data_IF_818643764965
#
_entry.id   IF_818643764965
#
_cell.length_a   1.000
_cell.length_b   1.000
_cell.length_c   1.000
_cell.angle_alpha   90.00
_cell.angle_beta   90.00
_cell.angle_gamma   90.00
#
_symmetry.space_group_name_H-M   'P 1'
#
loop_
_entity.id
_entity.type
_entity.pdbx_description
1 polymer ?
#
# COMPACT_ATOMS: atom_id res chain seq x y z
N UNK A 1 -19.46 -4.53 -3.16
CA UNK A 1 -20.43 -5.08 -4.18
C UNK A 1 -21.02 -3.85 -5.14
N UNK A 2 -20.97 -3.34 -6.10
CA UNK A 2 -21.63 -2.02 -7.18
C UNK A 2 -23.25 -2.49 -7.25
N UNK A 3 -24.04 -1.26 -7.44
CA UNK A 3 -24.99 -1.07 -7.67
C UNK A 3 -25.77 -2.28 -8.50
N UNK A 4 -24.87 -2.55 -9.73
CA UNK A 4 -24.87 -3.77 -10.54
C UNK A 4 -24.49 -5.06 -10.14
N UNK A 5 -24.26 -5.17 -8.35
CA UNK A 5 -24.08 -6.53 -8.38
C UNK A 5 -22.57 -7.01 -8.44
N UNK A 6 -21.36 -6.33 -9.11
CA UNK A 6 -20.18 -6.27 -9.20
C UNK A 6 -19.56 -6.80 -8.21
N UNK A 7 -18.72 -7.88 -7.55
CA UNK A 7 -17.79 -7.86 -6.39
C UNK A 7 -16.41 -7.50 -6.84
N UNK A 8 -15.10 -7.21 -6.51
CA UNK A 8 -13.79 -7.06 -6.39
C UNK A 8 -13.24 -7.42 -5.02
N UNK A 9 -12.41 -8.23 -5.13
CA UNK A 9 -11.37 -8.20 -3.76
C UNK A 9 -10.19 -8.63 -4.09
N UNK A 10 -9.20 -8.49 -3.24
CA UNK A 10 -8.06 -8.98 -3.74
C UNK A 10 -7.33 -9.36 -2.35
N UNK A 11 -6.66 -10.17 -2.07
CA UNK A 11 -5.99 -10.89 -0.78
C UNK A 11 -4.34 -10.49 -0.73
N UNK A 12 -4.03 -9.79 0.38
CA UNK A 12 -2.38 -9.40 0.56
C UNK A 12 -2.08 -10.63 1.65
N UNK A 13 -0.92 -10.56 0.92
CA UNK A 13 -0.33 -12.01 1.59
C UNK A 13 1.00 -10.93 1.90
N UNK A 14 1.87 -10.71 3.73
CA UNK A 14 2.98 -9.62 3.86
C UNK A 14 4.03 -10.98 4.78
N UNK A 15 4.99 -10.10 4.89
CA UNK A 15 5.79 -10.81 6.02
C UNK A 15 5.14 -10.06 7.34
N UNK A 16 5.51 -10.51 8.50
CA UNK A 16 5.46 -10.46 9.94
C UNK A 16 5.20 -8.55 9.92
N UNK A 17 3.64 -8.51 9.92
CA UNK A 17 2.61 -7.20 10.60
C UNK A 17 3.48 -5.96 10.59
N UNK A 18 4.08 -5.62 11.96
CA UNK A 18 5.26 -5.03 12.59
C UNK A 18 6.16 -4.87 12.02
N UNK A 19 6.95 -5.89 11.72
CA UNK A 19 8.41 -5.58 11.10
C UNK A 19 7.70 -4.71 9.75
N UNK A 20 6.62 -5.37 8.75
CA UNK A 20 6.23 -4.29 7.67
C UNK A 20 5.66 -2.91 8.04
N UNK A 21 5.12 -2.73 9.04
CA UNK A 21 4.78 -1.53 9.50
C UNK A 21 5.71 -0.73 9.47
N UNK A 22 6.79 -0.95 10.21
CA UNK A 22 8.23 0.02 10.29
C UNK A 22 8.98 0.06 9.33
N UNK A 23 9.09 -0.97 8.09
CA UNK A 23 9.85 -0.74 6.96
C UNK A 23 8.81 0.14 5.90
N UNK A 24 7.68 0.05 6.02
CA UNK A 24 6.44 1.40 5.01
C UNK A 24 6.84 2.57 5.66
N UNK A 25 6.45 2.57 6.81
CA UNK A 25 6.92 4.50 7.98
C UNK A 25 8.24 4.48 7.43
N UNK A 26 9.33 3.91 7.53
CA UNK A 26 10.94 4.21 7.65
C UNK A 26 10.87 4.43 5.99
N UNK A 27 10.86 4.02 5.17
CA UNK A 27 10.48 3.97 3.23
C UNK A 27 9.84 5.48 3.20
N UNK A 28 8.76 5.93 3.99
CA UNK A 28 8.25 7.21 3.86
C UNK A 28 8.61 8.12 4.56
N UNK A 29 9.21 8.13 5.38
CA UNK A 29 9.68 9.22 5.97
C UNK A 29 11.05 9.58 5.34
N UNK A 30 11.63 8.39 4.94
CA UNK A 30 13.05 9.38 3.83
C UNK A 30 12.57 9.92 2.72
N UNK A 31 11.36 9.25 1.83
CA UNK A 31 10.79 9.93 0.57
C UNK A 31 10.30 11.70 1.21
N UNK A 32 9.90 12.26 2.37
CA UNK A 32 9.73 13.07 2.71
C UNK A 32 10.74 14.04 3.49
N UNK A 33 12.01 13.51 3.35
CA UNK A 33 13.30 14.25 3.75
C UNK A 33 13.78 13.88 2.63
N UNK A 34 13.85 12.92 1.30
CA UNK A 34 14.41 13.50 -0.04
C UNK A 34 13.80 14.30 -0.59
N UNK A 35 12.42 15.37 0.26
CA UNK A 35 11.45 15.94 -0.86
C UNK A 35 10.78 15.47 -1.25
N UNK A 36 10.15 14.44 -1.92
CA UNK A 36 8.92 13.31 -2.53
C UNK A 36 8.22 13.31 -2.25
N UNK A 37 7.69 13.42 -1.02
CA UNK A 37 6.08 13.93 -0.05
C UNK A 37 5.63 15.05 -0.97
N UNK A 38 4.15 14.78 -1.70
CA UNK A 38 3.28 15.39 -1.42
C UNK A 38 2.86 16.82 -0.60
N UNK A 39 3.15 18.19 -0.83
CA UNK A 39 2.44 18.81 0.15
C UNK A 39 1.03 18.32 0.95
N UNK A 40 0.72 18.57 2.30
CA UNK A 40 -0.29 18.12 2.75
C UNK A 40 -0.39 16.71 3.51
N UNK A 41 -1.62 16.81 4.54
CA UNK A 41 -1.71 15.74 4.65
C UNK A 41 -2.05 14.64 4.18
N UNK A 42 -1.14 13.42 3.69
CA UNK A 42 -1.45 11.97 2.76
C UNK A 42 -1.64 10.94 3.71
N UNK A 43 -2.69 9.93 2.79
CA UNK A 43 -2.13 8.56 2.80
C UNK A 43 -1.01 7.99 1.80
N UNK A 44 -0.71 7.17 2.18
CA UNK A 44 0.44 6.26 1.23
C UNK A 44 -0.23 6.17 -0.05
N UNK A 45 -1.64 5.79 -0.04
CA UNK A 45 -1.90 5.80 -1.80
C UNK A 45 -2.37 6.82 -1.93
N UNK A 46 -2.53 7.73 -1.55
CA UNK A 46 -2.51 8.79 -2.24
C UNK A 46 -1.66 9.86 -2.67
N UNK A 47 -0.44 9.28 -1.99
CA UNK A 47 0.77 9.87 -2.03
C UNK A 47 1.59 9.36 -3.04
N UNK A 48 1.44 7.52 -3.00
CA UNK A 48 2.99 7.28 -3.66
C UNK A 48 1.84 5.57 -4.52
N UNK A 49 0.43 5.74 -4.65
CA UNK A 49 -0.22 4.95 -5.24
C UNK A 49 -0.58 3.58 -4.43
N UNK A 50 -1.80 3.35 -4.71
CA UNK A 50 -2.15 1.57 -4.42
C UNK A 50 -1.07 0.86 -4.32
N UNK A 51 -0.44 0.84 -5.26
CA UNK A 51 0.88 -0.45 -5.05
C UNK A 51 2.28 0.00 -4.46
N UNK A 52 2.36 1.27 -3.84
CA UNK A 52 3.20 1.41 -2.78
C UNK A 52 3.72 0.16 -2.19
N UNK A 53 2.53 -0.48 -1.48
CA UNK A 53 2.90 -1.77 -0.73
C UNK A 53 3.47 -3.02 -1.13
N UNK A 54 3.19 -3.12 -2.63
CA UNK A 54 3.99 -4.03 -3.58
C UNK A 54 5.40 -4.08 -3.70
N UNK A 55 5.73 -2.87 -3.19
CA UNK A 55 7.53 -2.91 -3.41
C UNK A 55 8.06 -3.33 -1.96
N UNK A 56 7.62 -3.85 -1.06
CA UNK A 56 8.39 -4.42 0.04
C UNK A 56 8.50 -5.94 -0.08
N UNK A 57 9.80 -6.43 0.50
CA UNK A 57 9.73 -7.44 0.01
C UNK A 57 8.62 -8.68 0.72
N UNK A 58 8.45 -9.53 0.02
CA UNK A 58 7.50 -10.97 0.49
C UNK A 58 6.25 -10.10 0.45
N UNK A 59 5.39 -8.86 0.11
CA UNK A 59 4.42 -8.65 -0.05
C UNK A 59 3.79 -9.02 -1.68
N UNK A 60 2.18 -10.03 -1.55
CA UNK A 60 2.20 -10.01 -2.22
C UNK A 60 0.65 -9.37 -2.67
N UNK A 61 0.07 -9.48 -3.86
CA UNK A 61 -1.15 -8.87 -3.79
C UNK A 61 -2.01 -10.12 -4.74
N UNK A 62 -3.05 -10.76 -4.85
CA UNK A 62 -3.88 -11.38 -5.71
C UNK A 62 -5.41 -11.57 -5.74
N UNK A 63 -5.56 -10.89 -6.90
CA UNK A 63 -6.96 -10.99 -7.36
C UNK A 63 -7.65 -12.09 -7.17
N UNK A 64 -8.96 -11.80 -6.42
CA UNK A 64 -9.49 -13.04 -6.24
C UNK A 64 -11.20 -12.99 -7.08
N UNK A 65 -11.22 -14.34 -7.63
CA UNK A 65 -12.42 -14.46 -8.23
C UNK A 65 -13.86 -15.03 -7.78
N UNK A 66 -14.55 -14.30 -7.83
CA UNK A 66 -15.86 -14.21 -7.07
C UNK A 66 -17.09 -15.50 -8.45
#
# INVERSE_FOLDING_TARGET
TDAAGARRAARLRTPEAYTLTAHTALAIARRALDGDAPPGFQTPACAYGANFILQFPGVQRSDMAF
#
